data_IF_351871474164
#
_entry.id   IF_351871474164
#
_cell.length_a   1.000
_cell.length_b   1.000
_cell.length_c   1.000
_cell.angle_alpha   90.00
_cell.angle_beta   90.00
_cell.angle_gamma   90.00
#
_symmetry.space_group_name_H-M   'P 1'
#
loop_
_entity.id
_entity.type
_entity.pdbx_description
1 polymer ?
#
# COMPACT_ATOMS: atom_id res chain seq x y z
N UNK A 1 -25.02 0.52 -10.95
CA UNK A 1 -23.92 2.13 -11.42
C UNK A 1 -24.36 2.89 -11.31
N UNK A 2 -24.94 3.79 -10.05
CA UNK A 2 -26.03 4.95 -10.54
C UNK A 2 -25.25 6.16 -11.14
N UNK A 3 -23.83 6.02 -11.46
CA UNK A 3 -23.17 6.63 -12.70
C UNK A 3 -22.52 6.48 -13.74
N UNK A 4 -22.59 7.01 -15.06
CA UNK A 4 -21.45 6.75 -16.58
C UNK A 4 -20.10 5.77 -15.63
N UNK A 5 -19.55 4.99 -16.34
CA UNK A 5 -18.33 4.32 -15.96
C UNK A 5 -17.59 5.45 -16.15
N UNK A 6 -16.55 5.90 -15.25
CA UNK A 6 -15.45 6.26 -15.70
C UNK A 6 -14.59 5.81 -15.23
N UNK A 7 -13.40 6.15 -15.97
CA UNK A 7 -12.08 4.85 -16.36
C UNK A 7 -10.64 5.59 -15.89
N UNK A 8 -10.46 6.79 -15.50
CA UNK A 8 -9.07 7.66 -15.24
C UNK A 8 -8.76 6.80 -14.26
N UNK A 9 -8.35 5.61 -14.39
CA UNK A 9 -7.71 5.03 -13.06
C UNK A 9 -6.27 4.72 -13.63
N UNK A 10 -5.25 4.94 -13.30
CA UNK A 10 -3.92 4.83 -13.02
C UNK A 10 -3.24 3.26 -12.96
N UNK A 11 -4.10 3.16 -11.45
CA UNK A 11 -3.68 2.35 -10.46
C UNK A 11 -4.32 1.17 -10.49
N UNK A 12 -5.77 0.95 -11.08
CA UNK A 12 -6.56 0.35 -11.41
C UNK A 12 -5.79 -1.33 -11.67
N UNK A 13 -5.17 -1.27 -12.50
CA UNK A 13 -4.04 -2.26 -13.86
C UNK A 13 -3.39 -3.27 -12.98
N UNK A 14 -2.39 -2.66 -12.18
CA UNK A 14 -1.94 -3.50 -11.63
C UNK A 14 -2.23 -4.05 -9.94
N UNK A 15 -3.08 -3.18 -9.53
CA UNK A 15 -4.14 -3.80 -7.92
C UNK A 15 -5.12 -5.23 -8.55
N UNK A 16 -5.32 -5.12 -9.96
CA UNK A 16 -5.76 -6.07 -10.21
C UNK A 16 -4.92 -7.21 -10.52
N UNK A 17 -3.83 -7.12 -10.85
CA UNK A 17 -2.63 -8.34 -10.94
C UNK A 17 -2.16 -8.51 -9.66
N UNK A 18 -1.83 -7.65 -8.40
CA UNK A 18 -2.00 -7.99 -7.17
C UNK A 18 -2.69 -8.80 -6.56
N UNK A 19 -3.86 -8.24 -6.80
CA UNK A 19 -5.38 -9.20 -6.26
C UNK A 19 -5.37 -10.43 -6.86
N UNK A 20 -5.40 -10.78 -7.95
CA UNK A 20 -5.44 -12.05 -9.08
C UNK A 20 -4.08 -13.03 -8.29
N UNK A 21 -2.99 -12.55 -8.78
CA UNK A 21 -2.00 -13.07 -7.79
C UNK A 21 -1.98 -13.63 -5.98
N UNK A 22 -2.54 -12.53 -5.39
CA UNK A 22 -2.86 -12.59 -4.24
C UNK A 22 -4.11 -13.85 -3.86
N UNK A 23 -4.63 -14.13 -4.45
CA UNK A 23 -5.50 -14.90 -4.49
C UNK A 23 -4.64 -16.46 -4.63
N UNK A 24 -4.43 -16.66 -5.84
CA UNK A 24 -3.85 -17.63 -5.83
C UNK A 24 -2.66 -18.37 -4.39
N UNK A 25 -2.09 -16.94 -4.18
CA UNK A 25 -0.84 -17.32 -3.15
C UNK A 25 -2.01 -17.62 -1.65
N UNK A 26 -3.16 -17.16 -1.34
CA UNK A 26 -3.23 -17.97 -0.31
C UNK A 26 -4.99 -19.42 -0.16
N UNK A 27 -5.07 -19.54 -1.65
CA UNK A 27 -6.02 -20.24 -2.36
C UNK A 27 -5.18 -21.43 -3.05
N UNK A 28 -4.24 -21.28 -3.68
CA UNK A 28 -3.52 -22.63 -4.35
C UNK A 28 -4.14 -22.60 -5.72
N UNK A 29 -6.21 -21.90 -5.49
CA UNK A 29 -6.56 -22.29 -7.17
C UNK A 29 -6.07 -22.09 -7.91
N UNK A 30 -5.13 -23.39 -8.75
CA UNK A 30 -4.86 -23.50 -10.07
C UNK A 30 -5.72 -22.78 -11.27
N UNK A 31 -7.24 -23.80 -10.75
CA UNK A 31 -8.34 -23.76 -11.72
C UNK A 31 -8.38 -22.30 -11.87
N UNK A 32 -8.78 -21.33 -11.10
CA UNK A 32 -9.31 -20.34 -11.13
C UNK A 32 -8.04 -19.24 -11.83
N UNK A 33 -6.33 -19.68 -11.17
CA UNK A 33 -5.40 -18.97 -12.11
C UNK A 33 -5.67 -18.94 -13.78
N UNK A 34 -5.96 -20.04 -14.20
CA UNK A 34 -5.33 -20.53 -15.47
C UNK A 34 -6.71 -19.76 -15.73
N UNK A 35 -7.85 -19.72 -15.32
CA UNK A 35 -8.96 -19.16 -15.89
C UNK A 35 -8.92 -17.64 -16.27
N UNK A 36 -8.47 -16.92 -15.45
CA UNK A 36 -8.20 -15.77 -15.26
C UNK A 36 -6.81 -15.40 -16.04
N UNK A 37 -6.23 -15.79 -16.14
CA UNK A 37 -5.03 -15.75 -17.07
C UNK A 37 -5.02 -14.98 -18.21
N UNK A 38 -5.69 -15.04 -19.39
CA UNK A 38 -5.59 -14.22 -20.02
C UNK A 38 -5.88 -12.41 -20.03
N UNK A 39 -7.06 -12.31 -18.59
CA UNK A 39 -6.55 -10.92 -18.71
C UNK A 39 -5.62 -10.52 -18.21
N UNK A 40 -4.65 -11.22 -16.85
CA UNK A 40 -3.58 -11.02 -16.39
C UNK A 40 -2.50 -10.43 -17.31
N UNK A 41 -2.60 -11.34 -18.58
CA UNK A 41 -1.81 -10.84 -19.82
C UNK A 41 -1.97 -10.12 -20.29
N UNK A 42 -3.24 -9.50 -20.72
CA UNK A 42 -3.73 -8.49 -20.49
C UNK A 42 -3.61 -7.19 -20.40
N UNK A 43 -3.59 -7.34 -18.76
CA UNK A 43 -3.21 -6.43 -18.12
C UNK A 43 -1.76 -6.14 -17.97
N UNK A 44 -0.73 -6.88 -17.68
CA UNK A 44 0.41 -6.87 -18.04
C UNK A 44 0.67 -6.03 -19.57
N UNK A 45 0.54 -6.49 -20.60
CA UNK A 45 0.53 -6.01 -22.26
C UNK A 45 0.10 -4.68 -22.21
N UNK A 46 -1.00 -3.87 -21.31
CA UNK A 46 -1.34 -2.89 -20.48
C UNK A 46 0.11 -1.95 -20.16
N UNK A 47 0.29 -2.95 -19.42
CA UNK A 47 1.53 -1.82 -17.88
C UNK A 47 2.36 -1.66 -19.19
N UNK A 48 3.38 -2.66 -20.28
CA UNK A 48 4.26 -2.21 -20.69
C UNK A 48 3.72 -1.43 -22.19
N UNK A 49 2.85 -1.31 -22.86
CA UNK A 49 2.33 -0.67 -24.32
C UNK A 49 1.28 0.30 -24.14
N UNK A 50 0.68 0.43 -22.84
CA UNK A 50 -0.36 2.03 -22.87
C UNK A 50 -0.10 2.91 -21.72
N UNK A 51 0.68 2.08 -20.60
CA UNK A 51 1.11 2.58 -19.25
C UNK A 51 2.13 3.79 -19.25
N UNK A 52 3.36 3.23 -20.40
CA UNK A 52 4.66 4.14 -20.45
C UNK A 52 4.16 4.48 -21.53
N UNK A 53 4.12 6.25 -21.62
CA UNK A 53 3.75 6.74 -22.87
C UNK A 53 5.31 7.10 -23.94
N UNK A 54 6.21 7.19 -22.92
CA UNK A 54 6.99 7.72 -23.30
C UNK A 54 8.39 7.02 -23.43
N UNK A 55 8.15 5.77 -23.09
CA UNK A 55 8.78 4.64 -23.07
C UNK A 55 10.19 4.67 -22.24
N UNK A 56 10.08 5.27 -21.00
CA UNK A 56 10.94 5.78 -19.98
C UNK A 56 11.32 4.42 -19.03
N UNK A 57 9.98 3.57 -18.88
CA UNK A 57 9.74 2.71 -18.00
C UNK A 57 8.98 3.21 -16.60
N UNK A 58 8.35 3.74 -16.67
CA UNK A 58 7.28 4.43 -15.57
C UNK A 58 5.82 4.48 -16.65
N UNK A 59 5.28 4.02 -15.92
CA UNK A 59 3.40 4.11 -15.71
C UNK A 59 3.45 5.37 -15.19
N UNK A 60 2.24 6.23 -16.80
CA UNK A 60 2.02 7.40 -16.54
C UNK A 60 0.98 7.43 -17.07
N UNK A 61 -0.30 8.39 -16.22
CA UNK A 61 -1.26 9.03 -16.86
C UNK A 61 -1.38 9.95 -17.45
N UNK A 62 -1.95 10.09 -18.32
CA UNK A 62 -3.08 11.77 -19.19
C UNK A 62 -4.12 11.82 -19.30
N UNK A 63 -4.98 12.53 -18.55
CA UNK A 63 -6.04 12.76 -18.78
C UNK A 63 -6.73 13.13 -20.09
N UNK A 64 -7.38 11.72 -20.98
CA UNK A 64 -7.82 11.90 -22.47
C UNK A 64 -9.19 12.46 -22.97
N UNK A 65 -10.06 12.63 -21.77
CA UNK A 65 -11.52 13.17 -21.59
C UNK A 65 -11.04 14.46 -21.22
N UNK A 66 -11.80 15.44 -21.92
CA UNK A 66 -12.49 17.03 -21.51
C UNK A 66 -13.47 16.78 -19.83
N UNK A 67 -13.82 15.68 -20.06
CA UNK A 67 -14.91 15.61 -18.92
C UNK A 67 -14.08 14.59 -17.70
N UNK A 68 -12.76 13.90 -18.04
CA UNK A 68 -12.12 13.43 -16.89
C UNK A 68 -11.51 13.86 -15.84
N UNK A 69 -11.35 13.55 -15.13
CA UNK A 69 -10.60 14.17 -13.39
C UNK A 69 -9.01 14.04 -14.27
N UNK A 70 -8.37 15.57 -13.73
CA UNK A 70 -7.11 15.64 -13.88
C UNK A 70 -6.25 14.44 -13.43
N UNK A 71 -6.21 14.35 -12.31
CA UNK A 71 -4.93 13.30 -12.14
C UNK A 71 -6.46 12.07 -11.21
N UNK A 72 -5.26 11.37 -12.25
CA UNK A 72 -6.08 9.64 -12.47
C UNK A 72 -5.15 8.47 -11.12
N UNK A 73 -4.59 8.90 -10.30
CA UNK A 73 -4.37 7.97 -9.34
C UNK A 73 -5.19 7.90 -8.28
N UNK A 74 -5.56 7.34 -6.30
CA UNK A 74 -5.78 7.24 -5.96
C UNK A 74 -6.04 9.00 -5.74
N UNK A 75 -5.25 9.68 -5.15
CA UNK A 75 -5.49 11.12 -5.11
C UNK A 75 -5.71 11.81 -6.10
N UNK A 76 -6.99 11.91 -6.48
CA UNK A 76 -7.47 12.00 -7.66
C UNK A 76 -8.16 13.59 -8.04
N UNK A 77 -8.37 14.44 -6.79
CA UNK A 77 -8.25 15.80 -6.97
C UNK A 77 -7.62 16.97 -7.49
N UNK A 78 -8.41 17.76 -8.52
CA UNK A 78 -7.58 18.62 -9.90
C UNK A 78 -5.95 19.46 -9.19
N UNK A 79 -6.04 19.29 -7.92
CA UNK A 79 -4.85 19.87 -6.99
C UNK A 79 -4.08 19.35 -6.29
N UNK A 80 -3.94 17.85 -6.01
CA UNK A 80 -3.51 16.63 -5.25
C UNK A 80 -1.88 16.73 -5.92
N UNK A 81 -1.70 16.78 -6.99
CA UNK A 81 -0.09 16.63 -7.56
C UNK A 81 0.58 18.08 -7.81
N UNK A 82 1.42 18.64 -6.72
CA UNK A 82 1.63 19.91 -6.61
C UNK A 82 3.23 20.08 -6.45
N UNK A 83 3.61 21.00 -6.80
CA UNK A 83 5.37 21.34 -6.75
C UNK A 83 5.64 22.49 -5.42
N UNK A 84 6.33 22.48 -4.68
CA UNK A 84 7.05 23.19 -3.27
C UNK A 84 6.78 24.63 -3.67
N UNK A 85 6.65 25.16 -5.04
CA UNK A 85 5.97 26.35 -5.27
C UNK A 85 5.20 26.56 -5.26
N UNK A 86 4.03 25.72 -4.82
CA UNK A 86 2.34 25.50 -5.61
C UNK A 86 2.09 25.22 -6.93
N UNK A 87 2.94 25.73 -8.22
CA UNK A 87 2.70 25.38 -9.31
C UNK A 87 2.05 23.59 -9.11
N UNK A 88 1.06 23.40 -10.17
CA UNK A 88 0.48 22.12 -10.29
C UNK A 88 1.58 21.13 -11.46
N UNK A 89 1.50 20.00 -11.31
CA UNK A 89 2.49 19.04 -12.10
C UNK A 89 2.03 18.89 -13.23
N UNK A 90 2.61 19.19 -14.66
CA UNK A 90 1.70 18.78 -15.94
C UNK A 90 1.53 17.50 -16.01
N UNK A 91 0.78 16.60 -16.98
CA UNK A 91 1.27 15.40 -17.44
C UNK A 91 2.02 14.90 -18.80
N UNK A 92 1.96 14.08 -19.18
CA UNK A 92 1.82 12.90 -18.32
C UNK A 92 2.33 12.51 -16.97
N UNK A 93 2.29 12.27 -16.18
CA UNK A 93 2.43 11.95 -14.56
C UNK A 93 3.00 10.88 -14.37
N UNK A 94 3.79 10.75 -14.16
CA UNK A 94 4.85 9.41 -13.36
C UNK A 94 4.60 9.37 -11.80
N UNK A 95 2.90 8.70 -11.24
CA UNK A 95 3.11 8.72 -9.62
C UNK A 95 3.89 7.23 -8.72
N UNK A 96 4.29 7.87 -7.76
CA UNK A 96 6.12 6.87 -6.64
C UNK A 96 5.01 5.66 -6.55
N UNK A 97 3.80 5.91 -6.05
CA UNK A 97 3.10 4.60 -5.51
C UNK A 97 2.91 3.70 -6.91
N UNK A 98 2.14 4.04 -8.17
CA UNK A 98 1.79 3.54 -9.01
C UNK A 98 3.24 2.43 -9.41
N UNK A 99 4.02 2.99 -9.67
CA UNK A 99 5.56 2.36 -9.87
C UNK A 99 5.72 1.04 -8.97
N UNK A 100 5.86 1.57 -7.85
CA UNK A 100 5.67 0.68 -6.85
C UNK A 100 4.51 -0.38 -6.98
N UNK A 101 3.14 -0.04 -7.51
CA UNK A 101 2.29 -1.44 -7.60
C UNK A 101 2.24 -1.69 -8.63
N UNK A 102 3.03 -1.09 -9.52
CA UNK A 102 3.75 -2.36 -10.99
C UNK A 102 4.83 -2.89 -10.58
N UNK A 103 5.62 -2.39 -9.95
CA UNK A 103 6.85 -3.67 -9.37
C UNK A 103 6.31 -4.94 -8.39
N UNK A 104 5.21 -4.34 -7.37
CA UNK A 104 4.69 -5.32 -6.83
C UNK A 104 3.76 -6.47 -7.95
N UNK A 105 2.94 -6.08 -9.02
CA UNK A 105 2.31 -6.38 -9.78
C UNK A 105 3.30 -7.94 -10.56
N UNK A 106 4.59 -7.37 -11.05
CA UNK A 106 5.08 -7.90 -12.30
C UNK A 106 6.18 -9.24 -11.43
N UNK A 107 6.97 -8.68 -9.97
CA UNK A 107 6.60 -9.80 -8.93
C UNK A 107 6.08 -10.60 -8.52
N UNK A 108 4.53 -11.01 -8.61
CA UNK A 108 3.82 -11.66 -7.91
C UNK A 108 3.30 -12.45 -9.01
N UNK A 109 3.45 -11.70 -10.15
CA UNK A 109 2.81 -12.27 -11.57
C UNK A 109 3.69 -13.59 -12.01
N UNK A 110 5.31 -13.38 -11.26
CA UNK A 110 6.39 -14.41 -11.28
C UNK A 110 5.96 -15.32 -10.83
N UNK A 111 5.12 -15.37 -9.66
CA UNK A 111 5.00 -16.68 -8.50
C UNK A 111 3.66 -17.05 -9.12
N UNK A 112 2.84 -16.23 -9.80
CA UNK A 112 1.59 -16.87 -10.81
C UNK A 112 2.39 -17.98 -11.82
N UNK A 113 2.98 -17.43 -12.88
CA UNK A 113 3.97 -18.12 -14.03
C UNK A 113 4.68 -19.03 -13.54
N UNK A 114 5.45 -18.98 -11.74
CA UNK A 114 6.31 -20.48 -11.70
C UNK A 114 5.09 -21.61 -11.40
N UNK A 115 4.13 -21.33 -10.34
CA UNK A 115 2.94 -21.98 -10.40
C UNK A 115 2.37 -22.70 -11.04
N UNK A 116 2.03 -21.94 -12.48
CA UNK A 116 1.51 -22.38 -13.73
C UNK A 116 2.71 -23.18 -14.52
N UNK A 117 3.68 -23.23 -14.30
CA UNK A 117 5.05 -24.25 -15.19
C UNK A 117 5.78 -23.54 -16.03
N UNK A 118 5.40 -22.39 -15.71
CA UNK A 118 6.03 -20.91 -16.87
C UNK A 118 7.44 -20.23 -16.40
N UNK A 119 8.26 -21.01 -15.80
CA UNK A 119 9.43 -20.82 -15.29
C UNK A 119 10.30 -19.48 -15.92
N UNK A 120 10.45 -19.19 -17.72
CA UNK A 120 10.73 -18.06 -18.31
C UNK A 120 10.08 -16.69 -18.42
N UNK A 121 9.10 -16.97 -18.35
CA UNK A 121 7.88 -15.54 -18.10
C UNK A 121 8.04 -15.20 -16.68
N UNK A 122 8.25 -16.16 -15.44
CA UNK A 122 8.27 -15.19 -14.11
C UNK A 122 9.90 -14.59 -14.45
N UNK A 123 11.29 -15.46 -14.79
CA UNK A 123 12.15 -14.52 -14.63
C UNK A 123 12.52 -13.11 -15.24
N UNK A 124 11.30 -13.41 -16.84
CA UNK A 124 11.60 -12.47 -17.43
C UNK A 124 10.76 -10.85 -16.45
N UNK A 125 9.67 -11.40 -16.37
CA UNK A 125 9.08 -10.11 -15.15
C UNK A 125 9.86 -9.88 -13.86
N UNK A 126 10.72 -10.36 -13.35
CA UNK A 126 11.24 -10.54 -12.51
C UNK A 126 12.79 -9.40 -12.62
N UNK A 127 13.27 -9.20 -13.76
CA UNK A 127 14.26 -9.06 -14.53
C UNK A 127 13.59 -7.39 -14.91
N UNK A 128 12.44 -7.58 -15.36
CA UNK A 128 11.85 -6.26 -15.74
C UNK A 128 11.55 -4.96 -14.43
N UNK A 129 11.15 -6.08 -13.02
CA UNK A 129 10.95 -5.64 -11.50
C UNK A 129 11.53 -4.82 -10.85
N UNK A 130 13.08 -5.45 -11.22
CA UNK A 130 14.45 -5.35 -10.88
C UNK A 130 14.32 -3.83 -11.47
N UNK A 131 14.76 -4.03 -13.06
CA UNK A 131 14.95 -2.56 -13.84
C UNK A 131 13.90 -1.30 -13.55
N UNK A 132 12.73 -1.51 -12.74
CA UNK A 132 11.69 -0.84 -12.65
C UNK A 132 12.69 -0.16 -11.03
N UNK A 133 12.73 -1.41 -10.61
CA UNK A 133 13.07 -0.80 -8.93
C UNK A 133 14.82 0.34 -8.85
N UNK A 134 15.66 -0.35 -10.10
CA UNK A 134 16.49 0.27 -9.87
C UNK A 134 16.15 1.92 -10.25
N UNK A 135 15.53 1.82 -11.60
CA UNK A 135 15.15 3.53 -11.94
C UNK A 135 14.61 3.83 -11.08
N UNK A 136 13.60 3.26 -10.20
CA UNK A 136 13.00 4.53 -9.15
C UNK A 136 13.44 5.11 -7.85
N UNK A 137 14.49 4.26 -7.43
CA UNK A 137 15.59 4.76 -6.38
C UNK A 137 16.26 5.37 -7.08
N UNK A 138 16.58 6.03 -8.57
CA UNK A 138 17.54 6.80 -9.27
C UNK A 138 16.54 8.43 -9.34
N UNK A 139 15.43 7.92 -10.21
CA UNK A 139 14.40 9.26 -10.51
C UNK A 139 13.66 9.57 -9.25
N UNK A 140 13.18 8.95 -8.18
CA UNK A 140 12.48 9.57 -7.67
C UNK A 140 13.23 9.59 -5.99
N UNK A 141 14.27 9.74 -6.26
CA UNK A 141 14.85 9.92 -5.05
C UNK A 141 15.20 11.41 -4.60
N UNK A 142 15.03 11.99 -3.59
CA UNK A 142 15.37 13.21 -3.26
C UNK A 142 16.65 13.09 -2.27
N UNK A 143 17.90 13.10 -2.59
CA UNK A 143 19.16 13.20 -1.54
C UNK A 143 19.05 14.28 -0.71
N UNK A 144 19.12 15.59 -0.86
CA UNK A 144 18.84 16.46 -0.10
C UNK A 144 17.71 16.03 0.98
N UNK A 145 16.49 15.99 0.25
CA UNK A 145 15.43 15.72 1.80
C UNK A 145 15.36 14.17 2.03
N UNK A 146 16.19 13.60 1.80
CA UNK A 146 15.98 12.00 2.20
C UNK A 146 14.83 11.01 1.91
N UNK A 147 14.24 11.51 1.00
CA UNK A 147 12.69 11.09 0.95
C UNK A 147 12.50 11.01 -0.56
N UNK A 148 11.43 10.53 -1.04
CA UNK A 148 11.09 9.97 -2.31
C UNK A 148 9.98 11.18 -2.91
N UNK A 149 10.50 11.81 -4.24
CA UNK A 149 9.27 12.62 -4.85
C UNK A 149 7.69 11.86 -4.67
N UNK A 150 6.79 12.57 -5.06
CA UNK A 150 5.71 11.94 -4.96
C UNK A 150 5.11 11.39 -6.29
N UNK A 151 5.65 12.09 -7.64
CA UNK A 151 5.82 11.73 -9.02
C UNK A 151 6.82 12.55 -9.52
N UNK A 152 6.53 12.08 -11.20
CA UNK A 152 7.74 12.64 -12.43
C UNK A 152 6.69 13.15 -13.19
N UNK A 153 7.07 14.75 -12.98
CA UNK A 153 5.58 15.85 -14.29
C UNK A 153 6.31 14.90 -15.73
N UNK A 154 5.68 15.77 -16.54
CA UNK A 154 5.87 15.68 -18.33
C UNK A 154 7.39 15.73 -18.63
N UNK A 155 7.95 16.75 -17.65
CA UNK A 155 9.55 17.28 -17.84
C UNK A 155 9.81 16.16 -17.32
N UNK A 156 10.02 15.09 -16.64
CA UNK A 156 10.76 14.39 -15.36
C UNK A 156 11.03 15.10 -14.42
N UNK A 157 10.41 15.96 -14.53
CA UNK A 157 10.84 16.82 -12.94
C UNK A 157 9.71 16.17 -11.27
N UNK A 158 10.70 16.12 -10.54
CA UNK A 158 10.51 15.92 -9.00
C UNK A 158 9.90 16.65 -8.77
N UNK A 159 8.30 16.04 -8.63
CA UNK A 159 6.97 16.84 -7.58
C UNK A 159 7.84 16.68 -6.37
N UNK A 160 8.47 17.79 -5.65
CA UNK A 160 9.07 17.39 -4.61
C UNK A 160 8.26 17.81 -3.30
N UNK A 161 6.82 18.23 -3.43
CA UNK A 161 5.75 18.32 -2.13
C UNK A 161 5.97 17.04 -1.54
N UNK A 162 6.66 17.43 -0.17
CA UNK A 162 6.60 16.04 0.74
C UNK A 162 4.73 15.29 0.91
N UNK A 163 4.84 14.25 0.64
CA UNK A 163 3.46 13.74 0.37
C UNK A 163 3.41 12.12 0.76
N UNK A 164 2.63 11.39 1.08
CA UNK A 164 2.51 10.53 1.54
C UNK A 164 2.53 8.92 0.30
N UNK A 165 2.22 9.82 -0.67
CA UNK A 165 2.94 8.90 -1.73
C UNK A 165 3.71 7.58 -1.39
N UNK A 166 4.86 7.95 -1.41
CA UNK A 166 5.78 6.85 -1.33
C UNK A 166 6.08 6.05 -0.54
N UNK A 167 5.18 6.32 0.89
CA UNK A 167 5.33 5.34 1.75
C UNK A 167 4.55 3.78 1.15
N UNK A 168 3.88 3.57 0.23
CA UNK A 168 3.17 3.00 -0.16
C UNK A 168 4.35 1.83 -1.33
N UNK A 169 5.28 2.94 -1.58
CA UNK A 169 6.72 1.71 -1.86
C UNK A 169 7.45 1.00 -0.57
N UNK A 170 7.04 1.22 0.15
CA UNK A 170 7.68 0.30 1.23
C UNK A 170 6.93 -0.84 1.30
N UNK A 171 5.34 -0.48 0.66
CA UNK A 171 4.38 -1.65 0.91
C UNK A 171 4.76 -2.74 -0.31
N UNK A 172 4.68 -2.04 -1.61
CA UNK A 172 5.33 -3.18 -2.56
C UNK A 172 6.46 -3.78 -2.72
N UNK A 173 7.56 -3.16 -2.01
CA UNK A 173 8.83 -3.47 -1.40
C UNK A 173 10.03 -2.79 -2.93
N UNK A 174 9.69 -1.75 -3.03
CA UNK A 174 10.09 -1.09 -4.54
C UNK A 174 11.50 -0.21 -3.68
N UNK A 175 11.24 -0.03 -2.55
CA UNK A 175 12.37 0.87 -1.86
C UNK A 175 13.38 0.18 -1.60
N UNK A 176 15.04 0.78 -1.91
CA UNK A 176 15.65 0.18 -1.52
C UNK A 176 16.09 -0.04 0.21
N UNK A 177 16.67 -0.56 0.50
CA UNK A 177 16.97 -1.18 1.83
C UNK A 177 17.35 0.06 2.68
N UNK A 178 18.61 0.68 1.96
CA UNK A 178 18.94 2.08 3.04
C UNK A 178 18.52 2.92 2.72
N UNK A 179 17.36 2.93 2.20
CA UNK A 179 16.30 4.47 1.40
C UNK A 179 15.10 4.15 2.65
N UNK A 180 15.01 2.96 2.90
CA UNK A 180 14.09 2.35 3.84
C UNK A 180 13.45 3.45 4.89
N UNK A 181 14.99 3.54 5.83
CA UNK A 181 14.58 3.74 6.95
C UNK A 181 14.62 5.38 7.24
N UNK A 182 15.64 5.81 6.08
CA UNK A 182 15.38 7.16 5.95
C UNK A 182 13.86 7.91 5.59
N UNK A 183 13.36 7.38 5.01
CA UNK A 183 11.63 7.42 3.92
C UNK A 183 10.79 6.86 5.73
N UNK A 184 10.93 5.63 6.44
CA UNK A 184 9.92 5.29 7.07
C UNK A 184 9.85 6.78 8.42
N UNK A 185 11.72 7.72 8.90
CA UNK A 185 11.59 8.37 9.96
C UNK A 185 10.90 9.75 9.22
N UNK A 186 11.03 9.79 8.14
CA UNK A 186 10.15 11.13 7.62
C UNK A 186 8.82 10.93 7.20
N UNK A 187 8.14 10.26 6.95
CA UNK A 187 7.03 9.66 7.11
C UNK A 187 6.45 10.16 8.65
N UNK A 188 7.21 9.56 10.04
CA UNK A 188 6.67 9.30 10.83
C UNK A 188 7.32 10.90 12.23
N UNK A 189 8.01 11.71 11.01
CA UNK A 189 8.00 13.44 11.17
C UNK A 189 6.79 14.11 11.50
N UNK A 190 6.74 15.00 13.01
CA UNK A 190 5.58 15.98 13.49
C UNK A 190 4.99 16.15 12.54
N UNK A 191 5.33 17.36 11.44
CA UNK A 191 4.68 17.54 9.93
C UNK A 191 3.59 16.60 9.12
N UNK A 192 4.56 15.25 8.63
CA UNK A 192 4.09 14.36 8.03
C UNK A 192 2.95 13.48 9.24
N UNK A 193 3.36 12.99 10.37
CA UNK A 193 2.53 12.40 11.14
C UNK A 193 1.54 13.06 12.38
N UNK A 194 0.09 13.27 12.54
CA UNK A 194 -0.78 13.63 12.75
C UNK A 194 -0.61 13.60 14.40
N UNK A 195 -0.47 12.46 14.59
CA UNK A 195 -0.85 11.47 15.88
C UNK A 195 -1.99 10.90 15.78
N UNK A 196 -2.96 11.03 14.71
CA UNK A 196 -3.63 10.54 14.03
C UNK A 196 -3.65 9.11 12.98
N UNK A 197 -2.48 9.69 12.00
CA UNK A 197 -2.30 9.17 11.04
C UNK A 197 -1.23 9.94 10.08
N UNK A 198 -0.43 9.39 9.55
CA UNK A 198 0.41 10.21 7.97
C UNK A 198 -0.52 10.91 7.29
N UNK A 199 -0.27 12.37 7.01
CA UNK A 199 -0.65 12.97 6.60
C UNK A 199 -0.90 12.48 4.82
N UNK A 200 -1.51 13.20 4.12
CA UNK A 200 -1.17 12.97 3.14
C UNK A 200 -0.04 13.83 2.13
N UNK A 201 -0.38 14.92 3.23
CA UNK A 201 0.79 15.92 2.61
C UNK A 201 1.45 16.93 3.75
N UNK A 202 2.49 17.05 3.77
CA UNK A 202 3.04 17.77 4.80
C UNK A 202 2.61 18.94 5.34
N UNK A 203 2.58 19.62 6.26
CA UNK A 203 2.03 20.84 7.17
C UNK A 203 3.33 21.76 6.33
N UNK A 204 4.04 21.54 6.16
CA UNK A 204 5.17 22.86 5.95
C UNK A 204 4.81 22.83 4.39
N UNK A 205 4.08 22.12 3.49
CA UNK A 205 4.20 22.74 1.77
C UNK A 205 2.94 23.42 1.75
N UNK A 206 3.34 24.59 0.90
CA UNK A 206 2.45 25.68 0.79
C UNK A 206 0.87 25.29 0.44
N UNK A 207 0.54 23.99 -0.51
CA UNK A 207 -0.59 23.60 -0.74
C UNK A 207 -1.37 22.81 0.36
N UNK A 208 -0.23 22.38 1.65
CA UNK A 208 -1.20 22.13 2.83
C UNK A 208 -2.62 22.82 3.33
N UNK A 209 -3.57 22.57 3.37
CA UNK A 209 -4.67 22.33 4.27
C UNK A 209 -5.27 21.32 4.94
N UNK A 210 -5.31 21.06 6.28
CA UNK A 210 -6.26 19.44 7.22
C UNK A 210 -7.43 19.69 6.66
N UNK A 211 -7.89 20.73 6.34
CA UNK A 211 -9.32 19.96 5.31
C UNK A 211 -9.62 20.07 4.02
N UNK A 212 -8.73 19.64 3.55
CA UNK A 212 -8.46 19.27 1.53
C UNK A 212 -8.39 18.09 1.69
N UNK A 213 -9.04 17.70 0.85
CA UNK A 213 -9.22 16.20 0.57
C UNK A 213 -8.14 15.13 0.32
N UNK A 214 -7.11 15.60 -0.58
CA UNK A 214 -5.79 15.35 -0.61
C UNK A 214 -4.84 16.19 -0.09
N UNK A 215 -4.84 17.15 0.13
CA UNK A 215 -3.71 17.93 0.17
C UNK A 215 -3.86 18.36 1.80
N UNK A 216 -3.63 17.33 3.21
CA UNK A 216 -3.59 17.56 4.39
C UNK A 216 -4.53 16.57 5.27
N UNK A 217 -5.28 15.72 4.88
CA UNK A 217 -6.16 14.92 5.59
C UNK A 217 -5.37 13.70 5.73
N UNK A 218 -5.87 12.27 6.37
CA UNK A 218 -5.43 11.31 7.18
C UNK A 218 -6.43 10.40 6.51
N UNK A 219 -5.81 9.11 5.59
CA UNK A 219 -6.67 8.28 4.74
C UNK A 219 -6.55 7.00 6.01
N UNK A 220 -7.26 6.30 6.27
CA UNK A 220 -7.16 4.94 7.03
C UNK A 220 -6.50 3.83 6.11
N UNK A 221 -6.65 3.76 4.31
CA UNK A 221 -6.36 2.79 3.40
C UNK A 221 -5.00 3.27 3.10
N UNK A 222 -4.26 4.54 2.63
CA UNK A 222 -2.78 5.12 2.68
C UNK A 222 -1.98 4.81 3.79
N UNK A 223 -2.88 5.05 5.51
CA UNK A 223 -2.22 4.93 6.15
C UNK A 223 -2.00 3.26 6.60
N UNK A 224 -2.90 1.98 6.33
CA UNK A 224 -2.95 0.91 6.46
C UNK A 224 -1.53 0.15 5.47
N UNK A 225 -1.51 0.57 4.40
CA UNK A 225 -0.10 0.60 3.44
C UNK A 225 1.00 0.90 4.12
N UNK A 226 0.88 1.84 4.40
CA UNK A 226 2.49 2.40 4.80
C UNK A 226 2.53 1.65 5.89
N UNK A 227 1.95 1.04 7.25
CA UNK A 227 2.52 0.28 7.91
C UNK A 227 2.76 -0.79 8.05
N UNK A 228 1.71 -1.69 6.83
CA UNK A 228 2.44 -2.81 6.29
C UNK A 228 3.43 -2.58 5.41
N UNK A 229 3.81 -1.89 4.95
CA UNK A 229 5.05 -1.50 4.31
C UNK A 229 6.48 -1.14 5.31
N UNK A 230 5.90 -0.63 6.02
CA UNK A 230 6.82 -0.34 7.76
C UNK A 230 7.48 -1.82 8.67
N UNK A 231 6.26 -2.82 8.39
CA UNK A 231 5.90 -4.36 8.69
C UNK A 231 7.04 -4.93 7.70
N UNK A 232 7.20 -4.86 6.37
CA UNK A 232 7.67 -5.29 5.23
C UNK A 232 9.67 -5.11 5.42
N UNK A 233 9.86 -3.88 5.95
CA UNK A 233 11.35 -3.63 6.49
C UNK A 233 11.95 -3.75 7.82
N UNK A 234 11.23 -4.76 8.62
CA UNK A 234 11.02 -4.83 9.58
C UNK A 234 10.56 -3.86 10.52
N UNK A 235 10.20 -2.63 10.78
CA UNK A 235 10.15 -1.63 11.88
C UNK A 235 8.70 -1.86 12.09
N UNK A 236 8.77 -3.20 13.12
CA UNK A 236 7.43 -3.33 14.04
C UNK A 236 6.87 -1.94 14.99
N UNK A 237 8.07 -1.27 15.30
CA UNK A 237 7.34 -0.38 16.42
C UNK A 237 7.10 0.63 15.68
N UNK A 238 7.17 1.19 14.13
CA UNK A 238 6.86 2.61 13.61
C UNK A 238 5.44 1.62 12.87
N UNK A 239 4.99 0.57 12.74
CA UNK A 239 4.01 -0.20 12.30
C UNK A 239 2.92 -0.34 13.32
N UNK A 240 3.24 -0.23 14.62
CA UNK A 240 2.27 0.04 15.77
C UNK A 240 1.99 1.25 15.85
N UNK A 241 2.97 2.34 16.01
CA UNK A 241 2.41 3.58 15.68
C UNK A 241 1.15 3.83 15.20
N UNK A 242 1.32 3.42 13.61
CA UNK A 242 0.23 4.03 12.95
C UNK A 242 -1.41 3.11 13.03
N UNK A 243 -0.81 1.93 13.80
CA UNK A 243 -1.83 0.98 13.65
C UNK A 243 -2.80 1.55 15.21
N UNK A 244 -2.03 1.73 16.33
CA UNK A 244 -2.44 2.48 17.27
C UNK A 244 -3.13 3.69 17.02
N UNK A 245 -2.62 4.64 16.31
CA UNK A 245 -3.18 5.78 15.96
C UNK A 245 -4.46 5.93 15.39
N UNK A 246 -4.54 4.79 14.04
CA UNK A 246 -5.83 4.31 13.61
C UNK A 246 -6.82 3.60 14.44
N UNK A 247 -6.75 2.74 15.24
CA UNK A 247 -7.39 2.14 16.09
C UNK A 247 -7.97 3.17 17.45
N UNK A 248 -7.68 4.08 17.70
CA UNK A 248 -7.55 5.37 18.90
C UNK A 248 -8.71 6.19 18.02
N UNK A 249 -7.92 6.61 16.51
CA UNK A 249 -9.15 7.25 15.48
C UNK A 249 -10.56 6.26 15.54
N UNK A 250 -10.42 5.22 15.52
CA UNK A 250 -11.83 4.10 15.11
C UNK A 250 -12.26 4.28 16.42
N UNK A 251 -12.35 4.07 17.54
CA UNK A 251 -12.42 4.49 19.00
C UNK A 251 -13.35 5.41 19.18
N UNK A 252 -13.00 6.88 18.70
CA UNK A 252 -13.76 7.79 18.60
C UNK A 252 -14.78 8.43 17.60
N UNK A 253 -14.73 6.97 16.64
CA UNK A 253 -15.48 7.21 15.44
C UNK A 253 -17.14 6.32 15.81
N UNK A 254 -18.09 7.13 15.36
CA UNK A 254 -19.60 6.04 15.38
C UNK A 254 -18.96 4.73 15.04
N UNK A 255 -19.76 3.79 15.31
CA UNK A 255 -19.93 2.15 15.82
C UNK A 255 -18.48 1.41 15.45
N UNK A 256 -17.32 2.53 15.64
CA UNK A 256 -15.77 1.89 15.87
C UNK A 256 -15.29 1.65 14.79
N UNK A 257 -16.01 2.47 13.67
CA UNK A 257 -15.83 2.32 12.13
C UNK A 257 -14.53 3.49 11.33
N UNK A 258 -13.66 3.29 10.85
CA UNK A 258 -12.80 4.17 9.99
C UNK A 258 -13.75 4.84 9.03
N UNK A 259 -13.46 6.02 8.39
CA UNK A 259 -14.33 6.52 8.01
C UNK A 259 -13.00 6.58 6.76
N UNK A 260 -14.06 7.05 5.43
CA UNK A 260 -12.85 7.34 4.19
C UNK A 260 -11.30 7.86 4.53
N UNK A 261 -11.95 8.87 4.95
CA UNK A 261 -10.29 10.38 5.59
C UNK A 261 -10.96 10.67 6.72
N UNK A 262 -10.41 11.52 7.11
CA UNK A 262 -11.05 13.02 8.58
C UNK A 262 -9.82 13.57 8.09
N UNK A 263 -10.00 14.87 8.92
CA UNK A 263 -8.81 16.26 8.75
C UNK A 263 -8.13 15.85 9.26
N UNK A 264 -6.62 16.24 8.70
CA UNK A 264 -5.90 15.87 9.38
C UNK A 264 -5.25 17.27 10.23
N UNK A 265 -6.08 17.28 11.35
CA UNK A 265 -5.52 18.26 12.21
C UNK A 265 -4.51 17.69 13.58
N UNK A 266 -3.00 17.95 13.77
CA UNK A 266 -2.66 17.76 14.70
C UNK A 266 -3.28 17.27 16.64
N UNK A 267 -3.05 15.64 16.60
CA UNK A 267 -3.50 15.03 17.51
C UNK A 267 -3.13 16.37 19.19
N UNK A 268 -4.28 16.92 19.57
CA UNK A 268 -4.47 17.65 21.04
C UNK A 268 -5.23 16.79 21.74
N UNK A 269 -4.85 15.50 22.82
CA UNK A 269 -5.45 15.42 24.19
C UNK A 269 -6.44 16.70 25.06
N UNK A 270 -7.27 16.20 25.14
CA UNK A 270 -8.55 15.21 24.70
C UNK A 270 -9.12 14.73 23.68
N UNK A 271 -8.80 15.89 22.87
CA UNK A 271 -9.92 15.84 21.75
C UNK A 271 -9.64 14.35 20.78
N UNK A 272 -10.83 14.44 19.91
CA UNK A 272 -11.05 13.03 18.84
C UNK A 272 -10.86 14.13 17.62
N UNK A 273 -10.25 12.87 16.57
CA UNK A 273 -10.08 13.24 15.09
C UNK A 273 -11.62 14.17 14.89
N UNK A 274 -11.29 15.62 13.99
CA UNK A 274 -11.87 16.53 13.59
C UNK A 274 -12.47 15.52 12.23
N UNK A 275 -13.74 15.38 11.96
CA UNK A 275 -14.78 14.73 10.62
C UNK A 275 -14.36 15.87 9.69
N UNK A 276 -14.22 15.18 8.11
CA UNK A 276 -14.08 15.68 7.19
C UNK A 276 -15.96 15.50 6.51
N UNK A 277 -16.55 16.80 6.20
CA UNK A 277 -17.86 16.72 6.35
C UNK A 277 -18.75 15.82 5.31
N UNK A 278 -17.96 15.54 4.34
CA UNK A 278 -18.70 14.70 3.02
C UNK A 278 -18.41 13.20 3.06
N UNK A 279 -17.63 12.90 4.21
CA UNK A 279 -16.28 11.20 3.90
C UNK A 279 -17.74 10.12 3.78
N UNK A 280 -17.54 8.97 3.03
CA UNK A 280 -17.75 8.38 3.27
C UNK A 280 -17.76 7.65 4.70
N UNK A 281 -18.65 6.87 5.20
CA UNK A 281 -18.56 5.90 6.64
C UNK A 281 -19.31 4.84 7.04
N UNK A 282 -19.02 3.39 6.84
CA UNK A 282 -17.81 3.57 5.44
C UNK A 282 -17.70 3.70 4.43
N UNK A 283 -16.40 3.57 3.99
CA UNK A 283 -15.77 3.59 2.81
C UNK A 283 -15.44 2.15 2.42
N UNK A 284 -15.22 1.56 1.05
CA UNK A 284 -15.12 0.41 1.02
C UNK A 284 -13.49 0.19 0.99
N UNK A 285 -12.33 1.18 0.94
CA UNK A 285 -10.62 0.99 1.11
C UNK A 285 -10.63 0.84 2.74
N UNK A 286 -11.45 1.98 3.32
CA UNK A 286 -11.64 2.00 4.79
C UNK A 286 -11.51 0.76 5.67
N UNK A 287 -12.71 -0.06 4.80
CA UNK A 287 -13.22 -0.87 5.71
C UNK A 287 -12.09 -2.05 5.40
N UNK A 288 -10.98 -2.48 4.56
CA UNK A 288 -10.01 -3.22 4.39
C UNK A 288 -8.95 -2.89 5.52
N UNK A 289 -8.83 -1.73 6.50
CA UNK A 289 -7.63 -0.77 6.42
C UNK A 289 -7.43 -1.57 7.99
N UNK A 290 -8.70 -2.41 8.90
CA UNK A 290 -8.15 -2.80 10.15
C UNK A 290 -7.81 -4.56 9.34
N UNK A 291 -8.27 -4.72 8.61
CA UNK A 291 -7.72 -6.04 8.09
C UNK A 291 -6.14 -6.44 7.90
N UNK A 292 -5.61 -5.59 6.68
CA UNK A 292 -4.50 -5.33 6.47
C UNK A 292 -3.54 -5.18 7.73
N UNK A 293 -4.11 -4.12 8.51
CA UNK A 293 -3.14 -3.74 9.74
C UNK A 293 -2.75 -4.95 10.99
N UNK A 294 -4.03 -5.48 11.00
CA UNK A 294 -3.93 -7.37 11.67
C UNK A 294 -3.24 -7.81 10.94
N UNK A 295 -3.18 -8.24 9.85
CA UNK A 295 -2.58 -9.12 8.99
C UNK A 295 -0.56 -8.81 9.16
N UNK A 296 -0.49 -7.47 9.15
CA UNK A 296 1.05 -6.96 9.31
C UNK A 296 1.35 -6.55 10.47
N UNK A 297 0.59 -6.54 11.91
CA UNK A 297 0.99 -6.94 12.86
C UNK A 297 1.20 -8.29 13.18
N UNK A 298 0.46 -9.02 13.18
CA UNK A 298 0.45 -10.59 12.81
C UNK A 298 2.24 -11.33 12.41
N UNK A 299 2.12 -10.52 11.00
CA UNK A 299 3.31 -10.98 10.35
C UNK A 299 2.92 -12.15 9.28
N UNK A 300 1.70 -12.20 8.61
CA UNK A 300 1.03 -13.17 8.15
C UNK A 300 0.87 -13.29 6.47
N UNK A 301 1.86 -14.28 5.73
CA UNK A 301 1.67 -14.26 4.83
C UNK A 301 1.77 -15.65 4.41
N UNK A 302 0.67 -16.17 3.09
CA UNK A 302 0.78 -17.49 2.48
C UNK A 302 1.05 -17.66 1.00
N UNK A 303 1.68 -18.95 0.92
CA UNK A 303 2.04 -19.62 -0.17
C UNK A 303 1.33 -20.81 -0.14
N UNK A 304 0.34 -20.59 -0.23
CA UNK A 304 -0.69 -22.22 -0.37
C UNK A 304 0.10 -23.30 -1.62
N UNK A 305 0.08 -23.04 -3.28
CA UNK A 305 1.29 -23.59 -3.88
C UNK A 305 2.17 -24.65 -3.22
N UNK A 306 2.87 -24.00 -2.27
CA UNK A 306 3.92 -24.42 -1.51
C UNK A 306 3.48 -25.56 -0.31
N UNK A 307 2.49 -25.33 0.03
CA UNK A 307 1.63 -25.67 1.29
C UNK A 307 2.46 -25.05 2.60
N UNK A 308 3.14 -23.62 2.44
CA UNK A 308 3.55 -22.32 3.40
C UNK A 308 2.26 -21.07 3.97
N UNK A 309 2.76 -21.41 5.40
CA UNK A 309 2.32 -19.90 5.99
C UNK A 309 3.80 -19.67 6.74
N UNK A 310 3.47 -18.42 6.40
CA UNK A 310 5.05 -17.46 7.18
C UNK A 310 4.69 -16.75 8.28
N UNK A 311 5.03 -16.62 9.78
CA UNK A 311 4.78 -15.50 10.22
C UNK A 311 5.94 -14.90 10.65
N UNK A 312 6.03 -13.83 9.95
CA UNK A 312 7.51 -12.89 10.29
C UNK A 312 7.25 -11.92 11.42
N UNK A 313 7.51 -11.89 12.32
CA UNK A 313 8.26 -10.93 13.46
C UNK A 313 6.72 -10.46 14.42
N UNK A 314 5.87 -11.04 14.49
CA UNK A 314 5.03 -11.06 14.95
C UNK A 314 5.34 -9.52 15.94
N UNK A 315 4.23 -8.78 16.18
CA UNK A 315 4.48 -7.78 17.28
C UNK A 315 3.30 -7.10 17.27
N UNK A 316 2.55 -7.32 18.54
CA UNK A 316 1.26 -6.85 19.67
C UNK A 316 1.92 -5.38 20.13
N UNK A 317 0.57 -4.44 19.75
CA UNK A 317 0.86 -2.97 20.30
C UNK A 317 0.34 -3.47 21.89
N UNK A 318 0.63 -2.37 22.58
CA UNK A 318 0.76 -2.27 23.97
C UNK A 318 -0.58 -2.63 24.04
N UNK A 319 -2.06 -1.86 23.76
CA UNK A 319 -3.77 -1.52 23.91
C UNK A 319 -3.60 -3.64 23.68
N UNK A 320 -2.89 -4.37 22.68
CA UNK A 320 -3.56 -5.84 22.39
C UNK A 320 -2.68 -7.06 23.26
N UNK A 321 -3.11 -7.48 23.65
CA UNK A 321 -2.64 -8.60 24.59
C UNK A 321 -2.36 -9.97 23.78
N UNK A 322 -3.64 -10.26 23.50
CA UNK A 322 -3.89 -11.26 22.68
C UNK A 322 -4.71 -11.06 21.64
N UNK A 323 -4.16 -11.93 20.51
CA UNK A 323 -4.97 -12.35 19.30
C UNK A 323 -5.05 -13.61 18.76
N UNK A 324 -6.31 -14.15 18.57
CA UNK A 324 -7.07 -15.65 18.36
C UNK A 324 -7.06 -15.37 16.56
N UNK A 325 -6.61 -16.36 15.90
CA UNK A 325 -7.06 -16.48 14.73
C UNK A 325 -7.48 -17.87 14.10
N UNK A 326 -8.41 -18.23 14.26
CA UNK A 326 -9.55 -19.30 13.91
C UNK A 326 -9.77 -20.01 12.45
N UNK A 327 -9.70 -21.47 11.98
CA UNK A 327 -10.21 -21.45 11.31
C UNK A 327 -9.66 -20.75 9.78
N UNK A 328 -8.42 -20.27 9.71
CA UNK A 328 -7.49 -19.71 8.78
C UNK A 328 -6.95 -20.81 8.04
N UNK A 329 -7.69 -20.53 6.16
CA UNK A 329 -7.74 -21.57 5.21
C UNK A 329 -6.23 -21.26 4.03
N UNK A 330 -5.30 -22.09 4.22
CA UNK A 330 -4.12 -21.91 3.11
C UNK A 330 -4.19 -23.14 2.13
N UNK A 331 -4.37 -22.88 1.24
CA UNK A 331 -4.92 -24.24 0.48
C UNK A 331 -5.85 -24.95 0.60
N UNK A 332 -5.78 -26.34 0.85
CA UNK A 332 -6.61 -27.11 1.14
C UNK A 332 -6.77 -27.56 2.75
N UNK A 333 -5.24 -26.77 3.89
CA UNK A 333 -4.90 -26.80 4.93
C UNK A 333 -5.94 -25.83 5.60
N UNK A 334 -6.16 -25.63 6.77
CA UNK A 334 -6.72 -24.99 7.95
C UNK A 334 -5.87 -24.47 9.30
N UNK A 335 -5.81 -24.16 9.42
CA UNK A 335 -5.30 -23.57 10.88
C UNK A 335 -5.45 -22.43 12.12
N UNK A 336 -5.62 -22.98 13.33
CA UNK A 336 -5.69 -22.15 13.91
C UNK A 336 -4.60 -21.53 15.04
N UNK A 337 -4.22 -20.41 15.06
CA UNK A 337 -3.22 -19.93 15.99
C UNK A 337 -3.65 -18.69 17.41
N UNK A 338 -2.92 -18.34 18.03
CA UNK A 338 -2.93 -17.72 19.04
C UNK A 338 -1.98 -17.08 18.98
N UNK A 339 -1.44 -15.47 19.21
CA UNK A 339 -0.26 -14.71 19.43
C UNK A 339 -0.84 -14.17 20.90
N UNK A 340 0.38 -14.31 21.52
CA UNK A 340 0.26 -13.91 23.04
C UNK A 340 1.64 -12.61 23.47
N UNK A 341 0.98 -11.68 24.05
CA UNK A 341 2.23 -10.29 24.24
C UNK A 341 2.63 -10.29 25.43
N UNK A 342 4.21 -10.59 25.64
CA UNK A 342 4.57 -10.70 27.36
C UNK A 342 5.77 -9.43 27.22
N UNK A 343 5.42 -8.46 27.85
CA UNK A 343 6.37 -7.19 27.51
C UNK A 343 6.05 -6.43 26.44
N UNK A 344 7.38 -6.94 25.50
CA UNK A 344 7.55 -6.48 24.37
C UNK A 344 8.24 -7.43 23.12
N UNK A 345 7.54 -8.09 23.80
CA UNK A 345 7.83 -9.91 22.74
C UNK A 345 6.20 -10.68 22.17
N UNK A 346 6.73 -10.46 21.27
CA UNK A 346 5.04 -11.35 20.97
C UNK A 346 5.63 -12.81 19.82
N UNK A 347 4.84 -13.89 21.06
CA UNK A 347 5.21 -15.18 20.67
C UNK A 347 3.69 -15.55 20.29
N UNK A 348 3.98 -16.67 19.27
CA UNK A 348 2.58 -17.45 18.72
C UNK A 348 3.07 -18.87 19.30
N UNK A 349 1.76 -19.47 18.94
CA UNK A 349 1.12 -21.14 19.05
C UNK A 349 0.23 -21.46 17.98
N UNK A 350 0.12 -22.77 17.72
CA UNK A 350 -0.52 -23.23 16.85
C UNK A 350 -1.40 -23.81 17.97
N UNK A 351 -3.02 -23.90 17.64
CA UNK A 351 -4.02 -24.20 18.49
C UNK A 351 -4.71 -25.42 17.86
N UNK A 352 -4.53 -25.34 16.38
CA UNK A 352 -5.11 -26.85 15.61
C UNK A 352 -4.36 -26.40 14.13
N UNK A 353 -4.34 -27.95 13.59
CA UNK A 353 -3.71 -27.34 12.11
C UNK A 353 -3.90 -28.85 11.28
N UNK A 354 -4.81 -28.76 10.20
CA UNK A 354 -5.63 -29.87 9.26
C UNK A 354 -4.98 -29.55 8.21
N UNK A 355 -4.34 -30.75 7.43
CA UNK A 355 -3.73 -30.59 6.56
C UNK A 355 -2.50 -30.64 6.88
N UNK A 356 -1.77 -30.20 5.51
CA UNK A 356 0.16 -30.33 5.29
C UNK A 356 0.75 -28.81 5.20
N UNK A 357 -0.14 -28.32 6.05
CA UNK A 357 0.26 -26.79 6.08
C UNK A 357 1.84 -26.44 6.65
N UNK A 358 2.65 -26.23 6.38
CA UNK A 358 4.33 -25.73 7.14
C UNK A 358 3.96 -24.18 7.81
N UNK A 359 3.74 -24.28 8.93
CA UNK A 359 3.75 -22.77 9.51
C UNK A 359 5.40 -22.52 9.88
N UNK A 360 5.75 -21.42 9.53
CA UNK A 360 7.39 -21.34 9.80
C UNK A 360 7.44 -19.69 10.22
N UNK A 361 8.30 -19.33 10.91
CA UNK A 361 8.68 -17.97 11.60
C UNK A 361 9.74 -17.61 11.12
N UNK A 362 9.82 -16.37 10.67
CA UNK A 362 10.84 -15.67 10.33
C UNK A 362 11.28 -14.29 10.58
N UNK A 363 12.77 -14.33 11.09
CA UNK A 363 13.34 -13.61 11.81
C UNK A 363 13.42 -12.43 10.87
#
# INVERSE_FOLDING_TARGET
>A
MPHSPYFGSVDSTPWFLILYAQHLRWTGDAEFARGLLPAAEAALGWIDRYGDLDGDGFVEYLCRSPRGIRNQGWKDSHDSMVHDDGRLAEPPIALSEVQGYVYLAKTRMADVYRALGRPEDALRLEDEAERLKIRFNEAFWMEDERFFAAALDADKQQVRTLMSNPGHGLYSGIVDEDKALPLAKRLLAPDMFSGWGVRTMSRSAAAYNPMSYHNGSVWPHDNALIAAGLKRYRFARATNRVATALFDAAVSADYLRLPELFCGFTRRTPNRPVSYPIACSPQAWAAGSPFLMLQAILGLSARAHENLLTVNLPHLPTWLNTVEVRNLTVGQSTVSMVFRREGEITSFSLLSREGDLRVVMEE
#
